data_IF_562813569182
#
_entry.id   IF_562813569182
#
_cell.length_a   1.000
_cell.length_b   1.000
_cell.length_c   1.000
_cell.angle_alpha   90.00
_cell.angle_beta   90.00
_cell.angle_gamma   90.00
#
_symmetry.space_group_name_H-M   'P 1'
#
loop_
_entity.id
_entity.type
_entity.pdbx_description
1 polymer ?
#
# COMPACT_ATOMS: atom_id res chain seq x y z
N UNK A 1 57.15 11.21 -68.54
CA UNK A 1 56.81 10.40 -67.74
C UNK A 1 56.25 10.74 -66.66
N UNK A 2 55.30 11.22 -65.79
CA UNK A 2 54.73 12.27 -64.90
C UNK A 2 54.15 11.53 -63.47
N UNK A 3 54.53 11.01 -62.63
CA UNK A 3 54.24 10.16 -61.47
C UNK A 3 53.34 11.43 -60.85
N UNK A 4 52.45 11.07 -60.67
CA UNK A 4 51.33 11.41 -59.80
C UNK A 4 51.46 10.72 -58.03
N UNK A 5 51.83 11.43 -57.23
CA UNK A 5 51.95 10.93 -56.21
C UNK A 5 50.27 11.33 -55.16
N UNK A 6 49.18 9.67 -55.46
CA UNK A 6 48.35 10.00 -54.47
C UNK A 6 48.79 9.93 -52.69
N UNK A 7 48.31 11.20 -51.98
CA UNK A 7 48.39 11.46 -50.86
C UNK A 7 46.80 11.08 -50.00
N UNK A 8 46.93 9.85 -49.55
CA UNK A 8 45.64 9.29 -49.09
C UNK A 8 45.58 9.89 -47.39
N UNK A 9 44.88 10.82 -47.59
CA UNK A 9 44.49 11.34 -46.26
C UNK A 9 44.38 10.34 -44.80
N UNK A 10 45.28 10.23 -44.06
CA UNK A 10 45.11 9.16 -42.47
C UNK A 10 43.95 9.86 -41.64
N UNK A 11 42.62 9.76 -41.62
CA UNK A 11 41.78 10.04 -40.75
C UNK A 11 42.49 9.47 -39.33
N UNK A 12 43.23 10.13 -38.61
CA UNK A 12 43.47 9.70 -36.82
C UNK A 12 41.91 10.02 -36.12
N UNK A 13 41.36 8.88 -35.99
CA UNK A 13 40.00 8.50 -34.94
C UNK A 13 40.42 8.92 -33.68
N UNK A 14 40.16 10.08 -33.10
CA UNK A 14 40.75 9.83 -31.60
C UNK A 14 39.49 9.35 -31.04
N UNK A 15 39.35 8.21 -30.86
CA UNK A 15 38.67 7.56 -29.47
C UNK A 15 38.87 8.40 -28.19
N UNK A 16 37.73 9.58 -27.77
CA UNK A 16 38.20 9.89 -26.47
C UNK A 16 37.19 8.84 -25.25
N UNK A 17 37.98 7.99 -24.95
CA UNK A 17 37.70 7.29 -23.95
C UNK A 17 37.20 8.38 -22.61
N UNK A 18 35.97 8.45 -22.61
CA UNK A 18 35.17 9.11 -21.10
C UNK A 18 35.28 8.00 -20.25
N UNK A 19 36.58 8.28 -19.53
CA UNK A 19 36.46 7.24 -18.11
C UNK A 19 35.11 8.07 -17.27
N UNK A 20 34.16 7.26 -17.57
CA UNK A 20 32.87 7.44 -16.46
C UNK A 20 33.28 7.32 -14.87
N UNK A 21 33.98 8.60 -14.31
CA UNK A 21 33.78 8.04 -12.79
C UNK A 21 32.79 7.21 -12.16
N UNK A 22 33.25 6.07 -11.72
CA UNK A 22 32.43 5.66 -11.13
C UNK A 22 32.25 5.67 -9.08
N UNK A 23 30.88 6.86 -9.31
CA UNK A 23 30.70 7.69 -8.25
C UNK A 23 29.99 6.59 -7.12
N UNK A 24 30.31 6.10 -6.04
CA UNK A 24 29.65 5.73 -4.70
C UNK A 24 28.36 5.91 -4.65
N UNK A 25 27.87 7.16 -5.10
CA UNK A 25 25.90 7.43 -5.38
C UNK A 25 25.35 7.84 -6.22
N UNK A 26 24.39 7.65 -6.96
CA UNK A 26 23.70 8.27 -7.86
C UNK A 26 23.22 9.76 -7.69
N UNK A 27 22.65 9.84 -6.34
CA UNK A 27 22.20 11.01 -5.68
C UNK A 27 22.64 11.26 -4.29
N UNK A 28 22.58 12.61 -3.79
CA UNK A 28 23.08 12.46 -2.33
C UNK A 28 22.21 13.58 -1.79
N UNK A 29 21.34 13.20 -1.38
CA UNK A 29 20.36 14.52 -0.06
C UNK A 29 21.51 14.93 1.13
N UNK A 30 20.69 16.49 0.88
CA UNK A 30 22.12 16.71 2.13
C UNK A 30 21.31 18.00 2.82
N UNK A 31 21.55 17.56 4.45
CA UNK A 31 20.65 18.62 4.99
C UNK A 31 19.83 18.76 5.57
N UNK A 32 18.94 17.33 5.18
CA UNK A 32 17.67 17.17 5.96
C UNK A 32 17.21 16.65 7.30
N UNK A 33 16.40 16.86 7.90
CA UNK A 33 16.08 16.14 8.94
C UNK A 33 15.28 14.61 8.56
N UNK A 34 15.75 14.04 9.34
CA UNK A 34 15.43 12.53 9.01
C UNK A 34 14.33 12.52 10.05
N UNK A 35 13.04 11.85 9.69
CA UNK A 35 11.79 11.25 10.21
C UNK A 35 11.94 10.24 9.83
N UNK A 36 12.17 8.61 10.19
CA UNK A 36 12.09 7.56 10.05
C UNK A 36 11.12 6.56 9.81
N UNK A 37 10.23 7.01 10.74
CA UNK A 37 8.89 6.10 11.02
C UNK A 37 8.87 5.25 11.69
N UNK A 38 10.18 4.95 12.72
CA UNK A 38 10.61 3.78 13.30
C UNK A 38 10.59 4.32 15.25
N UNK A 39 9.59 5.59 15.39
CA UNK A 39 9.39 6.21 16.66
C UNK A 39 10.67 6.99 17.58
N UNK A 40 11.95 7.14 16.18
CA UNK A 40 12.71 7.46 17.06
C UNK A 40 12.63 9.12 16.85
N UNK A 41 12.91 10.04 17.85
CA UNK A 41 13.43 11.48 17.27
C UNK A 41 13.91 12.22 16.16
N UNK A 42 13.45 13.09 15.78
CA UNK A 42 13.83 13.59 14.15
C UNK A 42 15.38 13.78 14.66
N UNK A 43 16.01 13.72 13.53
CA UNK A 43 17.38 13.74 13.63
C UNK A 43 17.99 14.19 11.97
N UNK A 44 19.15 15.28 11.96
CA UNK A 44 19.71 15.11 10.57
C UNK A 44 21.06 14.99 10.31
N UNK A 45 20.69 13.81 8.23
CA UNK A 45 21.55 13.91 7.99
C UNK A 45 21.32 13.63 6.39
N UNK A 46 22.07 13.44 5.76
CA UNK A 46 22.25 13.19 4.24
C UNK A 46 22.15 11.96 3.90
N UNK A 47 21.19 11.44 2.85
CA UNK A 47 21.25 10.12 2.16
C UNK A 47 22.26 9.97 0.89
N UNK A 48 22.93 8.72 0.72
CA UNK A 48 23.18 8.63 -0.16
C UNK A 48 22.91 7.46 -0.53
N UNK A 49 21.91 7.80 -2.22
CA UNK A 49 21.41 6.74 -2.95
C UNK A 49 22.36 5.99 -4.10
N UNK A 50 21.75 4.70 -4.27
CA UNK A 50 22.89 4.11 -5.71
C UNK A 50 21.77 3.04 -6.17
N UNK A 51 21.41 3.10 -7.34
CA UNK A 51 20.18 2.95 -7.98
C UNK A 51 18.97 3.05 -7.19
N UNK A 52 18.34 2.01 -7.13
CA UNK A 52 16.93 2.06 -6.05
C UNK A 52 17.24 1.98 -4.15
N UNK A 53 18.23 2.35 -3.84
CA UNK A 53 18.34 1.72 -2.37
C UNK A 53 19.13 3.24 -1.38
N UNK A 54 18.74 3.15 -0.45
CA UNK A 54 19.95 4.18 0.40
C UNK A 54 20.76 3.17 0.48
N UNK A 55 21.73 3.68 0.64
CA UNK A 55 23.35 2.81 0.77
C UNK A 55 24.18 3.57 1.84
N UNK A 56 23.90 5.08 2.10
CA UNK A 56 24.47 5.19 3.15
C UNK A 56 23.17 6.60 4.20
N UNK A 57 23.63 6.85 5.31
CA UNK A 57 22.55 7.35 5.77
C UNK A 57 24.04 8.01 6.97
N UNK A 58 24.21 9.36 7.03
CA UNK A 58 25.62 10.10 7.84
C UNK A 58 25.13 11.63 7.96
N UNK A 59 25.32 12.29 8.67
CA UNK A 59 25.49 13.60 9.06
C UNK A 59 26.35 14.51 7.79
N UNK A 60 27.06 13.92 7.27
CA UNK A 60 27.93 14.62 5.93
C UNK A 60 28.73 13.67 5.14
N UNK A 61 28.02 13.66 4.21
CA UNK A 61 28.06 12.89 2.26
C UNK A 61 29.29 14.10 2.13
N UNK A 62 30.41 13.53 1.68
CA UNK A 62 30.74 15.06 0.50
C UNK A 62 30.07 14.59 -1.17
N UNK A 63 30.22 16.01 -1.00
CA UNK A 63 29.31 16.34 -2.29
C UNK A 63 29.81 15.56 -3.59
N UNK A 64 30.89 15.62 -3.76
CA UNK A 64 32.06 15.18 -4.74
C UNK A 64 32.05 13.58 -5.05
N UNK A 65 30.91 13.06 -3.79
CA UNK A 65 31.02 11.38 -3.95
C UNK A 65 29.50 11.13 -5.38
N UNK A 66 28.73 12.04 -5.67
CA UNK A 66 27.74 11.88 -6.69
C UNK A 66 27.49 13.12 -7.60
N UNK A 67 26.76 12.44 -8.90
CA UNK A 67 26.73 13.51 -9.70
C UNK A 67 25.60 15.21 -9.39
N UNK A 68 24.36 14.32 -8.77
CA UNK A 68 23.39 14.70 -8.67
C UNK A 68 23.25 14.98 -6.49
N UNK A 69 23.35 16.33 -6.35
CA UNK A 69 23.50 16.62 -4.60
C UNK A 69 22.33 17.47 -5.08
N UNK A 70 21.19 17.17 -3.83
CA UNK A 70 20.02 17.85 -3.40
C UNK A 70 20.33 18.22 -1.99
N UNK A 71 20.15 19.73 -2.42
CA UNK A 71 20.10 20.47 -0.98
C UNK A 71 18.55 20.30 -0.57
N UNK A 72 18.22 19.89 0.64
CA UNK A 72 16.80 19.95 1.32
C UNK A 72 17.18 20.31 2.67
N UNK A 73 17.93 21.74 2.75
CA UNK A 73 17.53 22.37 4.30
C UNK A 73 16.21 22.53 4.40
N UNK A 74 16.08 22.74 5.45
CA UNK A 74 14.64 22.97 6.31
C UNK A 74 13.47 22.30 5.75
N UNK A 75 13.74 21.14 5.38
CA UNK A 75 12.75 20.16 4.82
C UNK A 75 13.09 19.03 5.63
N UNK A 76 11.75 18.05 5.56
CA UNK A 76 11.32 16.23 6.26
C UNK A 76 11.90 15.65 5.29
N UNK A 77 12.95 14.58 5.38
CA UNK A 77 12.58 13.73 4.65
C UNK A 77 12.24 12.43 5.35
N UNK A 78 11.15 11.64 5.17
CA UNK A 78 10.92 10.44 5.80
C UNK A 78 10.55 9.35 4.58
N UNK A 79 10.28 8.00 4.90
CA UNK A 79 9.90 7.42 3.86
C UNK A 79 8.43 7.71 2.99
N UNK A 80 8.47 7.38 2.11
CA UNK A 80 7.06 6.86 1.33
C UNK A 80 6.01 6.49 2.30
N UNK A 81 4.93 7.32 2.28
CA UNK A 81 3.41 7.01 3.26
C UNK A 81 2.83 5.76 2.71
N UNK A 82 2.01 5.19 3.38
CA UNK A 82 1.33 4.39 2.64
C UNK A 82 -0.08 3.82 3.18
N UNK A 83 -1.11 4.55 1.78
CA UNK A 83 -2.31 4.86 1.78
C UNK A 83 -2.92 2.94 1.98
N UNK A 84 -3.56 2.38 3.53
CA UNK A 84 -4.05 1.44 3.35
C UNK A 84 -5.39 1.28 3.01
N UNK A 85 -6.13 2.19 2.84
CA UNK A 85 -7.67 2.22 2.12
C UNK A 85 -8.09 2.84 1.43
N UNK A 86 -7.78 2.87 0.01
CA UNK A 86 -7.73 3.37 -0.99
C UNK A 86 -8.91 2.53 -1.92
N UNK A 87 -9.68 3.22 -2.84
CA UNK A 87 -10.42 2.24 -4.08
C UNK A 87 -10.15 2.67 -5.45
N UNK A 88 -9.25 1.94 -6.08
CA UNK A 88 -7.77 2.00 -7.29
C UNK A 88 -8.53 1.45 -8.19
N UNK A 89 -9.15 0.14 -8.12
CA UNK A 89 -9.22 -1.02 -8.81
C UNK A 89 -10.33 -0.56 -10.25
N UNK A 90 -10.43 -0.01 -10.14
CA UNK A 90 -11.66 0.23 -11.38
C UNK A 90 -10.94 1.28 -12.35
N UNK A 91 -9.78 2.35 -12.13
CA UNK A 91 -9.84 3.59 -12.98
C UNK A 91 -7.79 3.64 -12.75
N UNK A 92 -7.62 2.64 -11.98
CA UNK A 92 -5.85 3.10 -11.94
C UNK A 92 -4.97 2.65 -12.95
N UNK A 93 -5.76 2.17 -14.28
CA UNK A 93 -4.75 1.88 -15.38
C UNK A 93 -5.12 3.04 -16.00
N UNK A 94 -6.24 3.81 -15.83
CA UNK A 94 -6.18 5.33 -16.72
C UNK A 94 -5.29 6.08 -16.35
N UNK A 95 -5.13 5.99 -15.30
CA UNK A 95 -4.45 7.20 -14.54
C UNK A 95 -3.37 6.29 -13.72
N UNK A 96 -2.07 5.62 -14.10
CA UNK A 96 -1.52 5.10 -14.09
C UNK A 96 -0.05 5.96 -13.05
N UNK A 97 0.06 7.32 -13.24
CA UNK A 97 0.58 7.78 -12.66
C UNK A 97 0.43 8.02 -11.27
N UNK A 98 -1.33 7.71 -10.89
CA UNK A 98 -1.91 8.26 -9.38
C UNK A 98 -1.18 9.57 -9.07
N UNK A 99 -0.95 10.47 -9.19
CA UNK A 99 -0.82 12.07 -9.15
C UNK A 99 -1.38 12.92 -7.66
N UNK A 100 -2.60 12.29 -7.76
CA UNK A 100 -2.90 12.85 -6.34
C UNK A 100 -2.34 11.85 -5.20
N UNK A 101 -2.25 10.57 -5.60
CA UNK A 101 -1.43 10.12 -4.52
C UNK A 101 -0.06 10.63 -3.93
N UNK A 102 0.89 10.42 -5.32
CA UNK A 102 2.34 10.25 -5.15
C UNK A 102 2.59 12.00 -4.54
N UNK A 103 1.56 12.93 -4.80
CA UNK A 103 2.24 14.30 -4.97
C UNK A 103 1.28 14.52 -3.31
N UNK A 104 1.39 13.77 -2.72
CA UNK A 104 1.17 13.65 -1.16
C UNK A 104 2.09 13.07 -0.56
N UNK A 105 2.79 12.39 -1.03
CA UNK A 105 4.23 11.56 -0.76
C UNK A 105 3.59 9.92 -0.43
N UNK A 106 2.66 9.49 -0.84
CA UNK A 106 2.46 8.26 -0.92
C UNK A 106 2.75 7.84 -2.25
N UNK A 107 3.36 6.48 -1.38
CA UNK A 107 4.39 5.64 -2.52
C UNK A 107 3.56 3.94 -2.83
N UNK A 108 2.99 3.64 -1.86
CA UNK A 108 2.17 2.52 -1.54
C UNK A 108 0.43 2.98 -1.55
N UNK A 109 0.10 2.03 -2.44
CA UNK A 109 -1.70 2.04 -2.15
C UNK A 109 -1.92 0.59 -1.98
N UNK A 110 -2.57 0.61 -0.94
CA UNK A 110 -3.36 -1.01 -0.44
C UNK A 110 -4.67 -0.69 -1.16
N UNK A 111 -4.92 -1.75 -1.95
CA UNK A 111 -6.88 -1.37 -2.45
C UNK A 111 -7.87 -2.58 -1.77
N UNK A 112 -8.73 -1.49 -1.41
CA UNK A 112 -9.80 -2.12 -0.51
C UNK A 112 -10.43 -2.60 -1.18
N UNK A 113 -11.01 -4.21 -1.25
CA UNK A 113 -12.24 -4.66 -2.44
C UNK A 113 -12.88 -4.97 -1.66
N UNK A 114 -13.64 -4.58 -1.01
CA UNK A 114 -14.88 -4.50 0.25
C UNK A 114 -15.89 -4.01 -0.65
N UNK A 115 -15.83 -3.41 -1.62
CA UNK A 115 -17.10 -2.81 -2.21
C UNK A 115 -17.61 -3.71 -3.11
N UNK A 116 -17.07 -4.70 -3.63
CA UNK A 116 -17.00 -6.17 -4.73
C UNK A 116 -16.81 -6.36 -5.86
N UNK A 117 -16.03 -5.21 -6.19
CA UNK A 117 -15.27 -5.13 -7.67
C UNK A 117 -13.98 -5.52 -7.67
N UNK A 118 -13.60 -6.74 -6.74
CA UNK A 118 -12.43 -7.44 -7.19
C UNK A 118 -11.83 -7.62 -8.36
N UNK A 119 -11.10 -7.48 -8.87
CA UNK A 119 -10.21 -8.20 -10.30
C UNK A 119 -10.16 -9.87 -9.62
N UNK A 120 -10.18 -10.88 -10.55
CA UNK A 120 -10.02 -11.92 -10.61
C UNK A 120 -9.40 -12.15 -11.82
N UNK A 121 -8.06 -13.16 -11.95
CA UNK A 121 -7.36 -13.46 -10.44
C UNK A 121 -6.39 -12.25 -9.89
N UNK A 122 -6.18 -12.26 -8.79
CA UNK A 122 -5.51 -10.95 -8.24
C UNK A 122 -4.46 -10.73 -8.64
N UNK A 123 -3.52 -11.69 -8.66
CA UNK A 123 -1.97 -11.71 -9.16
C UNK A 123 -2.21 -11.24 -10.41
N UNK A 124 -2.84 -11.66 -11.66
CA UNK A 124 -2.63 -11.44 -12.90
C UNK A 124 -3.12 -10.44 -13.19
N UNK A 125 -4.33 -9.35 -12.49
CA UNK A 125 -4.65 -8.03 -12.45
C UNK A 125 -3.41 -7.15 -12.20
N UNK A 126 -2.79 -8.16 -10.96
CA UNK A 126 -1.59 -7.21 -10.36
C UNK A 126 0.02 -6.86 -11.34
N UNK A 127 -0.57 -8.17 -11.85
CA UNK A 127 0.79 -8.08 -12.96
C UNK A 127 0.83 -7.22 -14.46
N UNK A 128 -0.16 -7.19 -14.03
CA UNK A 128 -0.95 -6.19 -15.69
C UNK A 128 -0.77 -4.74 -15.37
N UNK A 129 -0.86 -4.21 -13.98
CA UNK A 129 -0.55 -2.77 -13.86
C UNK A 129 0.57 -2.18 -14.17
N UNK A 130 0.96 -1.20 -15.09
CA UNK A 130 2.10 -0.45 -15.51
C UNK A 130 2.26 0.87 -14.65
N UNK A 131 2.00 1.33 -13.42
CA UNK A 131 1.95 2.14 -12.31
C UNK A 131 2.82 2.65 -11.89
N UNK A 132 2.82 3.84 -11.81
CA UNK A 132 4.09 4.63 -10.75
C UNK A 132 4.30 4.44 -8.89
N UNK A 133 3.17 4.25 -8.32
CA UNK A 133 2.99 3.92 -6.89
C UNK A 133 3.24 1.97 -6.82
N UNK A 134 3.54 1.65 -5.97
CA UNK A 134 3.45 0.23 -5.62
C UNK A 134 2.10 -0.07 -5.10
N UNK A 135 1.47 -1.14 -5.24
CA UNK A 135 0.04 -1.08 -4.98
C UNK A 135 -0.10 -3.11 -4.97
N UNK A 136 -0.63 -2.98 -3.72
CA UNK A 136 -1.41 -4.13 -2.92
C UNK A 136 -2.65 -4.34 -2.69
N UNK A 137 -3.69 -5.42 -2.65
CA UNK A 137 -4.49 -5.74 -2.98
C UNK A 137 -5.05 -6.58 -1.69
N UNK A 138 -6.45 -5.87 -0.75
CA UNK A 138 -7.41 -7.17 0.38
C UNK A 138 -7.87 -8.20 -0.67
N UNK A 139 -8.26 -9.23 -0.40
CA UNK A 139 -9.72 -10.23 -0.43
C UNK A 139 -10.63 -9.48 0.37
N UNK A 140 -11.85 -9.09 -0.74
CA UNK A 140 -12.86 -8.47 -0.70
C UNK A 140 -13.92 -9.56 -0.52
N UNK A 141 -14.98 -9.16 1.02
CA UNK A 141 -15.85 -10.36 1.37
C UNK A 141 -16.84 -9.96 0.60
N UNK A 142 -17.23 -8.75 0.12
CA UNK A 142 -18.74 -8.45 -0.77
C UNK A 142 -18.42 -9.34 -1.78
N UNK A 143 -17.57 -9.33 -2.88
CA UNK A 143 -16.83 -9.77 -3.92
C UNK A 143 -17.13 -11.83 -3.51
N UNK A 144 -16.24 -12.27 -2.55
CA UNK A 144 -16.92 -13.47 -2.32
C UNK A 144 -18.52 -14.00 -2.16
N UNK A 145 -19.13 -13.09 -1.25
CA UNK A 145 -20.64 -13.78 -1.26
C UNK A 145 -21.57 -13.52 -2.33
N UNK A 146 -20.80 -12.84 -3.05
CA UNK A 146 -21.66 -12.58 -4.45
C UNK A 146 -21.55 -13.60 -5.78
N UNK A 147 -20.16 -14.57 -5.12
CA UNK A 147 -19.65 -15.39 -5.95
C UNK A 147 -20.47 -16.58 -5.89
N UNK A 148 -20.84 -16.36 -4.80
CA UNK A 148 -21.65 -18.12 -3.56
C UNK A 148 -22.54 -18.02 -3.62
N UNK A 149 -23.77 -16.64 -2.93
CA UNK A 149 -24.89 -16.57 -2.06
C UNK A 149 -25.56 -15.36 -3.41
N UNK A 150 -24.52 -14.97 -4.67
CA UNK A 150 -25.49 -13.56 -4.99
C UNK A 150 -25.91 -12.53 -3.77
N UNK A 151 -27.01 -12.17 -4.33
CA UNK A 151 -27.66 -10.78 -3.98
C UNK A 151 -28.55 -11.29 -2.29
N UNK A 152 -28.81 -12.89 -2.09
CA UNK A 152 -29.42 -13.34 -0.84
C UNK A 152 -29.32 -13.04 0.20
N UNK A 153 -30.18 -13.04 0.83
CA UNK A 153 -30.00 -12.38 2.51
C UNK A 153 -30.52 -13.72 3.60
N UNK A 154 -28.94 -14.42 3.60
CA UNK A 154 -29.48 -15.80 4.03
C UNK A 154 -27.98 -16.42 5.00
N UNK A 155 -27.91 -17.09 5.46
CA UNK A 155 -26.63 -17.60 5.89
C UNK A 155 -25.84 -18.66 4.53
N UNK A 156 -24.48 -18.49 4.93
CA UNK A 156 -24.08 -19.83 3.83
C UNK A 156 -24.88 -20.87 4.82
N UNK A 157 -24.98 -22.27 3.60
CA UNK A 157 -24.78 -23.77 4.13
C UNK A 157 -23.25 -23.71 4.09
N UNK A 158 -22.83 -25.37 5.10
CA UNK A 158 -21.48 -25.60 5.25
C UNK A 158 -21.19 -25.53 3.78
N UNK A 159 -21.46 -26.23 2.74
CA UNK A 159 -21.10 -26.26 1.59
C UNK A 159 -20.19 -24.93 0.74
N UNK A 160 -20.98 -23.74 0.99
CA UNK A 160 -21.07 -22.37 0.52
C UNK A 160 -20.01 -21.97 1.15
N UNK A 161 -20.30 -22.16 2.52
CA UNK A 161 -18.54 -21.54 3.43
C UNK A 161 -17.51 -22.17 3.39
N UNK A 162 -17.78 -23.27 3.00
CA UNK A 162 -16.30 -24.27 2.37
C UNK A 162 -15.94 -23.41 1.13
N UNK A 163 -16.68 -22.88 0.38
CA UNK A 163 -16.78 -22.77 -0.93
C UNK A 163 -15.73 -20.96 -0.70
N UNK A 164 -16.80 -20.25 -0.05
CA UNK A 164 -15.71 -19.13 0.29
C UNK A 164 -14.59 -19.36 1.09
N UNK A 165 -14.45 -20.09 1.97
CA UNK A 165 -13.18 -19.75 2.82
C UNK A 165 -12.12 -20.25 1.41
N UNK A 166 -12.69 -21.29 0.64
CA UNK A 166 -11.65 -21.51 -0.60
C UNK A 166 -11.25 -20.31 -1.53
N UNK A 167 -11.74 -18.69 -1.59
CA UNK A 167 -11.78 -18.11 -2.49
C UNK A 167 -10.95 -16.90 -1.63
N UNK A 168 -10.98 -17.00 -0.17
CA UNK A 168 -9.86 -16.27 0.32
C UNK A 168 -8.53 -16.83 0.38
N UNK A 169 -8.27 -18.13 0.55
CA UNK A 169 -7.05 -19.06 0.30
C UNK A 169 -6.76 -18.77 -0.94
N UNK A 170 -7.11 -18.93 -2.14
CA UNK A 170 -6.56 -18.19 -3.33
C UNK A 170 -6.04 -16.95 -3.73
N UNK A 171 -7.12 -15.97 -2.87
CA UNK A 171 -6.44 -14.77 -3.03
C UNK A 171 -5.32 -14.64 -2.06
N UNK A 172 -5.62 -15.07 -0.91
CA UNK A 172 -4.07 -15.28 -0.06
C UNK A 172 -2.93 -15.76 -0.73
N UNK A 173 -2.94 -16.60 -1.76
CA UNK A 173 -1.64 -17.26 -2.29
C UNK A 173 -1.65 -16.54 -3.55
N UNK A 174 -2.48 -15.65 -4.33
CA UNK A 174 -1.87 -15.11 -5.57
C UNK A 174 -1.24 -13.63 -4.52
N UNK A 175 -1.32 -13.44 -3.63
CA UNK A 175 -0.44 -12.40 -2.83
C UNK A 175 -1.74 -10.94 -2.32
N UNK A 176 -2.98 -11.73 -1.92
CA UNK A 176 -3.70 -10.77 -1.47
C UNK A 176 -3.17 -10.25 0.27
N UNK A 177 -3.13 -9.13 0.79
CA UNK A 177 -2.13 -8.55 1.75
C UNK A 177 -3.23 -9.33 3.41
N UNK A 178 -4.32 -9.36 2.92
CA UNK A 178 -5.60 -9.65 3.74
C UNK A 178 -6.77 -10.07 3.47
N UNK A 179 -7.82 -9.93 4.54
CA UNK A 179 -9.19 -9.49 4.36
C UNK A 179 -10.08 -8.31 4.82
N UNK A 180 -10.66 -7.89 3.60
CA UNK A 180 -11.77 -6.99 3.80
C UNK A 180 -12.78 -7.10 3.96
N UNK A 181 -13.47 -6.28 4.91
CA UNK A 181 -15.27 -6.58 4.50
C UNK A 181 -15.70 -4.98 4.30
N UNK A 182 -16.97 -4.77 4.16
CA UNK A 182 -17.70 -3.37 4.22
C UNK A 182 -19.08 -4.17 4.57
N UNK A 183 -19.36 -4.08 5.80
CA UNK A 183 -20.51 -4.57 6.38
C UNK A 183 -21.69 -3.83 6.65
N UNK A 184 -21.55 -2.24 5.92
CA UNK A 184 -22.73 -1.56 5.75
C UNK A 184 -23.29 -2.23 4.15
N UNK A 185 -22.43 -2.45 3.14
CA UNK A 185 -22.91 -2.34 2.12
C UNK A 185 -24.05 -3.85 1.36
N UNK A 186 -25.03 -3.89 1.08
CA UNK A 186 -25.13 -5.20 0.63
C UNK A 186 -24.54 -5.88 -0.15
N UNK A 187 -24.26 -7.20 -0.37
CA UNK A 187 -24.55 -8.20 0.29
C UNK A 187 -24.07 -8.19 1.30
N UNK A 188 -23.11 -7.94 1.85
CA UNK A 188 -22.10 -8.19 3.21
C UNK A 188 -22.60 -7.80 4.35
N UNK A 189 -24.10 -7.17 4.35
CA UNK A 189 -24.52 -6.68 5.77
C UNK A 189 -25.43 -7.33 6.21
N UNK A 190 -25.27 -9.04 5.26
CA UNK A 190 -26.72 -9.59 5.43
C UNK A 190 -25.78 -10.74 6.13
N UNK A 191 -24.27 -10.74 6.30
CA UNK A 191 -23.75 -11.65 6.87
C UNK A 191 -23.54 -11.71 8.07
N UNK A 192 -23.67 -12.98 9.01
CA UNK A 192 -23.50 -12.92 10.33
C UNK A 192 -21.92 -12.75 10.87
N UNK A 193 -21.50 -12.35 12.36
CA UNK A 193 -20.35 -11.94 12.63
C UNK A 193 -19.42 -13.58 12.68
N UNK A 194 -19.60 -14.74 12.44
CA UNK A 194 -19.65 -16.03 12.84
C UNK A 194 -18.87 -16.27 11.14
N UNK A 195 -19.61 -16.22 9.96
CA UNK A 195 -19.15 -16.06 8.74
C UNK A 195 -18.09 -15.06 8.97
N UNK A 196 -17.86 -13.63 9.02
CA UNK A 196 -17.03 -13.45 9.00
C UNK A 196 -15.47 -13.98 9.81
N UNK A 197 -16.08 -14.05 11.07
CA UNK A 197 -14.69 -14.96 11.43
C UNK A 197 -14.36 -16.15 10.84
N UNK A 198 -14.83 -16.92 10.65
CA UNK A 198 -14.53 -18.45 9.69
C UNK A 198 -13.44 -17.69 8.58
N UNK A 199 -14.00 -16.41 7.82
CA UNK A 199 -13.34 -16.05 6.46
C UNK A 199 -11.85 -15.74 6.96
N UNK A 200 -11.93 -14.47 7.48
CA UNK A 200 -10.45 -13.74 9.02
C UNK A 200 -9.89 -14.83 8.92
N UNK A 201 -10.07 -16.31 10.00
CA UNK A 201 -9.44 -17.28 10.29
C UNK A 201 -8.36 -17.85 8.80
N UNK A 202 -9.15 -17.93 7.76
CA UNK A 202 -8.10 -18.28 6.73
C UNK A 202 -7.03 -17.35 6.18
N UNK A 203 -7.84 -15.93 6.27
CA UNK A 203 -6.76 -14.83 5.86
C UNK A 203 -5.72 -14.82 7.01
N UNK A 204 -5.73 -15.15 8.31
CA UNK A 204 -4.74 -15.10 9.52
C UNK A 204 -3.76 -16.07 9.09
N UNK A 205 -4.53 -17.74 8.81
CA UNK A 205 -3.40 -18.84 8.69
C UNK A 205 -2.38 -17.99 7.28
N UNK A 206 -2.68 -17.16 6.79
CA UNK A 206 -1.11 -16.58 6.05
C UNK A 206 -0.99 -15.38 6.30
N UNK A 207 -0.68 -14.82 7.49
CA UNK A 207 -0.10 -13.72 8.27
C UNK A 207 -0.82 -12.59 7.61
N UNK A 208 -1.87 -12.24 7.29
CA UNK A 208 -2.46 -11.56 6.57
C UNK A 208 -3.34 -10.29 7.75
N UNK A 209 -3.97 -9.56 7.07
CA UNK A 209 -4.57 -8.50 8.09
C UNK A 209 -6.35 -8.49 7.92
N UNK A 210 -7.15 -8.17 8.86
CA UNK A 210 -8.17 -8.09 8.73
C UNK A 210 -8.42 -6.04 8.49
N UNK A 211 -9.32 -5.88 7.59
CA UNK A 211 -9.73 -4.71 7.63
C UNK A 211 -10.91 -4.37 6.97
N UNK A 212 -11.44 -3.64 7.71
CA UNK A 212 -13.25 -3.08 7.64
C UNK A 212 -13.81 -1.72 7.79
N UNK A 213 -14.53 -1.41 6.75
CA UNK A 213 -15.90 -0.78 6.69
C UNK A 213 -16.98 -1.09 7.54
N UNK A 214 -17.37 -0.46 8.75
CA UNK A 214 -17.82 -1.26 9.89
C UNK A 214 -19.23 -1.21 9.22
N UNK A 215 -20.43 -1.75 10.15
CA UNK A 215 -21.36 -2.43 9.79
C UNK A 215 -22.31 -0.94 10.25
N UNK A 216 -22.46 -0.30 11.00
CA UNK A 216 -22.68 1.00 11.58
C UNK A 216 -21.62 1.84 12.31
N UNK A 217 -21.48 3.26 11.62
CA UNK A 217 -21.04 4.27 11.76
C UNK A 217 -22.04 5.45 12.57
N UNK A 218 -23.24 4.78 12.65
CA UNK A 218 -24.18 5.63 13.50
C UNK A 218 -24.29 5.54 14.93
N UNK A 219 -25.46 5.70 14.86
CA UNK A 219 -26.30 4.75 16.18
C UNK A 219 -25.74 3.37 17.03
N UNK A 220 -24.81 2.72 15.86
CA UNK A 220 -24.65 1.46 16.10
C UNK A 220 -22.68 1.01 16.49
N UNK A 221 -22.09 2.66 16.44
CA UNK A 221 -20.43 2.63 16.41
C UNK A 221 -20.24 1.45 17.09
N UNK A 222 -20.34 2.00 18.66
CA UNK A 222 -19.80 1.06 19.71
C UNK A 222 -19.72 -0.40 19.67
N UNK A 223 -21.04 -1.13 18.64
CA UNK A 223 -21.53 -2.30 18.58
C UNK A 223 -20.63 -2.73 17.71
N UNK A 224 -20.21 -2.05 16.45
CA UNK A 224 -19.58 -2.11 15.22
C UNK A 224 -18.04 -2.43 15.55
N UNK A 225 -17.46 -1.26 16.39
CA UNK A 225 -16.39 -1.72 16.49
C UNK A 225 -16.26 -2.56 17.83
N UNK A 226 -17.16 -2.97 18.85
CA UNK A 226 -16.82 -4.44 19.55
C UNK A 226 -16.94 -5.85 18.64
N UNK A 227 -17.91 -5.39 17.74
CA UNK A 227 -17.79 -7.22 16.26
C UNK A 227 -16.30 -6.77 15.73
N UNK A 228 -15.73 -5.98 15.19
CA UNK A 228 -14.12 -5.78 15.24
C UNK A 228 -13.44 -6.34 16.03
N UNK A 229 -13.49 -5.87 17.13
CA UNK A 229 -12.73 -6.63 17.93
C UNK A 229 -12.87 -7.78 18.27
N UNK A 230 -14.16 -8.10 18.07
CA UNK A 230 -14.46 -9.82 18.58
C UNK A 230 -13.87 -10.73 17.55
N UNK A 231 -13.93 -10.32 16.12
CA UNK A 231 -13.91 -10.77 14.62
C UNK A 231 -11.67 -11.28 15.07
N UNK A 232 -11.12 -10.12 15.84
CA UNK A 232 -10.51 -10.13 15.41
C UNK A 232 -9.51 -10.80 16.20
N UNK A 233 -10.04 -10.71 17.83
CA UNK A 233 -9.82 -12.22 18.76
C UNK A 233 -9.82 -13.41 18.54
N UNK A 234 -11.38 -13.51 18.06
CA UNK A 234 -11.67 -14.99 17.71
C UNK A 234 -11.04 -15.58 16.48
N UNK A 235 -10.67 -14.76 15.27
CA UNK A 235 -9.78 -14.98 14.06
C UNK A 235 -8.71 -14.87 14.02
N UNK A 236 -7.70 -14.57 15.29
CA UNK A 236 -6.21 -14.66 15.82
C UNK A 236 -5.59 -13.55 14.68
N UNK A 237 -6.27 -12.49 14.31
CA UNK A 237 -5.89 -11.73 12.92
C UNK A 237 -5.59 -9.64 13.40
N UNK A 238 -4.51 -9.31 13.14
CA UNK A 238 -5.00 -7.71 13.43
C UNK A 238 -6.20 -7.04 12.79
N UNK A 239 -6.82 -6.26 13.25
CA UNK A 239 -7.49 -5.62 13.03
C UNK A 239 -7.38 -4.23 12.72
N UNK A 240 -8.11 -3.77 11.58
CA UNK A 240 -7.66 -2.32 11.33
C UNK A 240 -9.58 -1.71 11.25
N UNK A 241 -10.15 -0.69 11.72
CA UNK A 241 -11.17 0.06 11.02
C UNK A 241 -10.59 1.31 10.37
N UNK A 242 -11.50 1.44 8.92
CA UNK A 242 -11.27 2.16 7.89
C UNK A 242 -11.82 3.52 8.54
N UNK A 243 -10.83 4.60 8.19
CA UNK A 243 -11.89 5.65 8.19
C UNK A 243 -12.60 6.17 9.72
N UNK A 244 -12.10 5.55 10.77
CA UNK A 244 -12.94 5.38 12.18
C UNK A 244 -13.35 6.95 12.54
N UNK A 245 -14.94 6.95 12.30
CA UNK A 245 -15.37 8.14 12.04
C UNK A 245 -17.23 8.04 12.64
N UNK A 246 -17.69 9.08 13.31
CA UNK A 246 -19.58 8.82 13.70
C UNK A 246 -19.96 9.76 12.55
N UNK A 247 -21.07 9.06 12.16
CA UNK A 247 -21.92 9.55 10.95
C UNK A 247 -23.50 10.22 12.09
N UNK A 248 -23.72 10.65 11.58
CA UNK A 248 -25.25 11.80 11.83
C UNK A 248 -25.38 12.28 13.35
N UNK A 249 -26.43 12.62 13.86
CA UNK A 249 -26.37 14.13 14.72
C UNK A 249 -26.25 13.31 16.14
N UNK A 250 -25.61 12.25 16.53
CA UNK A 250 -25.77 11.38 17.93
C UNK A 250 -24.42 10.70 18.05
N UNK A 251 -23.63 11.67 17.87
CA UNK A 251 -22.00 10.84 18.17
C UNK A 251 -21.40 11.27 19.02
N UNK A 252 -21.65 11.16 20.36
CA UNK A 252 -21.34 11.59 21.71
C UNK A 252 -20.64 10.52 22.00
N UNK A 253 -20.73 9.37 21.08
CA UNK A 253 -20.00 8.52 21.55
C UNK A 253 -18.22 8.39 20.78
N UNK A 254 -18.51 9.06 19.86
CA UNK A 254 -16.71 9.28 19.28
C UNK A 254 -15.72 10.78 19.77
N UNK A 255 -16.05 11.34 20.56
CA UNK A 255 -15.30 11.76 21.09
C UNK A 255 -14.76 11.27 22.32
N UNK A 256 -15.23 9.75 22.89
CA UNK A 256 -14.65 9.14 23.89
C UNK A 256 -13.31 7.83 22.87
N UNK A 257 -13.67 7.63 21.40
CA UNK A 257 -13.29 6.51 20.67
C UNK A 257 -11.65 7.31 20.06
N UNK A 258 -11.93 8.39 20.38
CA UNK A 258 -10.53 9.17 19.97
C UNK A 258 -9.92 8.87 21.07
N UNK A 259 -9.16 7.55 21.23
CA UNK A 259 -7.88 7.67 22.14
C UNK A 259 -7.04 8.43 21.87
N UNK A 260 -6.27 8.71 23.62
CA UNK A 260 -5.59 10.48 23.30
C UNK A 260 -4.28 10.02 22.40
N UNK A 261 -4.24 10.52 21.05
CA UNK A 261 -3.24 10.79 20.71
C UNK A 261 -2.07 11.65 21.38
N UNK A 262 -2.13 11.51 22.71
CA UNK A 262 -1.52 12.49 23.72
C UNK A 262 -0.04 11.30 23.69
N UNK A 263 0.26 10.16 22.90
CA UNK A 263 1.59 9.94 22.91
C UNK A 263 2.61 11.21 22.30
N UNK A 264 3.42 12.06 23.61
CA UNK A 264 4.44 12.52 22.82
C UNK A 264 5.26 12.14 21.69
N UNK A 265 4.62 12.59 20.46
CA UNK A 265 5.38 12.11 19.00
C UNK A 265 6.86 12.25 19.46
#
# INVERSE_FOLDING_TARGET
MRYLIKIVPVYFFIFILSCEKNLPYDIIFKNGVIVDGLGNEPYEADIGIKGNKIVTLEQNISSDLSKQVIDVSNRIISPGFIDNHAHIQTNIHEHPLAENFIRQGITTILASLHSGDQPWPIDEYAMSLEVAPNIGFFCGHTWIRKQVLGMDNRDPSNKELVEMKNYVKESMKMGAIGFTTGLLYVPANFAKIEEVIELAKVASSFGGIYVTHMRNEATGLLNSVRETIQISSEANIPAQINHHKAVGVTPVSYTHLTLPTNHPV
#
